data_IF_335750360839
#
_entry.id   IF_335750360839
#
_cell.length_a   1.000
_cell.length_b   1.000
_cell.length_c   1.000
_cell.angle_alpha   90.00
_cell.angle_beta   90.00
_cell.angle_gamma   90.00
#
_symmetry.space_group_name_H-M   'P 1'
#
loop_
_entity.id
_entity.type
_entity.pdbx_description
1 polymer ?
#
# COMPACT_ATOMS: atom_id res chain seq x y z
N UNK A 1 0.35 -17.75 -0.37
CA UNK A 1 -0.07 -16.88 0.47
C UNK A 1 0.91 -16.02 0.35
N UNK A 2 0.36 -14.88 -0.49
CA UNK A 2 2.10 -13.80 -0.98
C UNK A 2 0.92 -11.98 -0.44
N UNK A 3 0.20 -12.17 -0.96
CA UNK A 3 -0.17 -10.31 -0.90
C UNK A 3 -0.05 -10.26 0.79
N UNK A 4 -0.01 -11.30 2.03
CA UNK A 4 0.10 -10.60 3.11
C UNK A 4 1.55 -10.30 3.44
N UNK A 5 2.45 -11.11 2.96
CA UNK A 5 3.91 -10.53 3.49
C UNK A 5 4.25 -9.14 2.09
N UNK A 6 3.83 -9.35 1.23
CA UNK A 6 4.13 -7.25 0.82
C UNK A 6 2.96 -6.41 1.12
N UNK A 7 1.92 -6.71 2.54
CA UNK A 7 1.60 -5.81 3.32
C UNK A 7 2.33 -5.55 4.42
N UNK A 8 2.92 -7.00 4.85
CA UNK A 8 3.90 -6.48 6.13
C UNK A 8 5.22 -6.04 5.65
N UNK A 9 5.82 -5.85 4.40
CA UNK A 9 7.01 -4.88 4.26
C UNK A 9 6.32 -3.42 4.00
N UNK A 10 5.41 -3.25 4.27
CA UNK A 10 4.75 -1.53 3.98
C UNK A 10 4.98 -1.09 5.39
N UNK A 11 5.61 0.27 5.61
CA UNK A 11 5.61 0.88 6.76
C UNK A 11 4.45 0.98 7.47
N UNK A 12 4.46 1.14 8.65
CA UNK A 12 3.22 0.71 9.44
C UNK A 12 2.00 1.81 8.84
N UNK A 13 2.62 3.22 9.26
CA UNK A 13 2.04 4.16 8.23
C UNK A 13 0.60 3.95 6.80
N UNK A 14 2.06 3.78 6.16
CA UNK A 14 1.23 3.22 4.76
C UNK A 14 0.31 2.31 4.60
N UNK A 15 0.53 1.02 5.24
CA UNK A 15 -0.33 -0.03 5.56
C UNK A 15 -1.47 0.55 6.58
N UNK A 16 -1.60 1.40 7.49
CA UNK A 16 -2.91 1.59 7.97
C UNK A 16 -3.72 2.23 7.67
N UNK A 17 -3.29 3.25 6.42
CA UNK A 17 -3.88 4.65 5.19
C UNK A 17 -4.65 3.71 4.43
N UNK A 18 -3.94 2.65 3.69
CA UNK A 18 -4.42 1.45 3.12
C UNK A 18 -5.57 0.87 3.32
N UNK A 19 -5.06 0.35 4.90
CA UNK A 19 -6.61 -0.71 5.22
C UNK A 19 -7.82 0.11 5.44
N UNK A 20 -7.76 1.37 6.32
CA UNK A 20 -8.67 2.49 6.22
C UNK A 20 -9.37 2.53 5.48
N UNK A 21 -8.68 2.67 3.86
CA UNK A 21 -9.31 3.19 3.13
C UNK A 21 -10.06 2.08 1.90
N UNK A 22 -9.16 1.21 1.87
CA UNK A 22 -9.91 0.18 0.87
C UNK A 22 -10.48 -1.22 1.53
N UNK A 23 -10.54 -1.83 2.90
CA UNK A 23 -10.47 -2.70 4.08
C UNK A 23 -12.11 -1.95 4.91
N UNK A 24 -11.84 -0.85 5.42
CA UNK A 24 -12.70 -0.49 6.05
C UNK A 24 -13.93 0.49 5.42
N UNK A 25 -13.32 0.60 4.11
CA UNK A 25 -14.17 1.73 3.04
C UNK A 25 -13.86 3.07 4.24
N UNK A 26 -13.64 3.56 4.96
CA UNK A 26 -13.54 4.95 5.84
C UNK A 26 -12.92 5.43 4.84
N UNK A 27 -13.52 7.22 5.21
CA UNK A 27 -13.32 8.28 4.43
C UNK A 27 -12.20 9.36 4.73
N UNK A 28 -11.28 9.38 3.65
CA UNK A 28 -9.93 9.58 3.77
C UNK A 28 -9.92 10.90 4.71
N UNK A 29 -10.60 11.55 4.37
CA UNK A 29 -10.59 12.87 5.64
C UNK A 29 -10.69 12.33 6.63
N UNK A 30 -11.82 11.68 7.49
CA UNK A 30 -11.67 11.04 9.08
C UNK A 30 -10.74 10.23 9.16
N UNK A 31 -9.95 9.51 8.35
CA UNK A 31 -8.82 8.59 8.44
C UNK A 31 -7.62 9.93 8.80
N UNK A 32 -7.48 10.75 7.80
CA UNK A 32 -6.53 11.91 7.89
C UNK A 32 -6.77 12.90 8.99
N UNK A 33 -7.70 13.21 10.07
CA UNK A 33 -8.25 13.86 11.15
C UNK A 33 -7.39 12.96 12.38
N UNK A 34 -8.45 11.63 12.07
CA UNK A 34 -7.47 10.50 13.63
C UNK A 34 -6.55 10.52 13.74
N UNK A 35 -5.55 10.12 12.19
CA UNK A 35 -3.58 10.59 12.20
C UNK A 35 -3.20 11.67 12.57
N UNK A 36 -3.89 12.90 12.46
CA UNK A 36 -3.46 14.47 12.93
C UNK A 36 -2.51 14.56 11.48
N UNK A 37 -3.13 14.57 10.64
CA UNK A 37 -2.68 14.62 9.19
C UNK A 37 -3.12 15.62 8.26
N UNK A 38 -2.93 16.93 7.70
CA UNK A 38 -3.82 17.22 5.96
C UNK A 38 -4.30 16.11 5.43
N UNK A 39 -5.29 16.56 4.79
CA UNK A 39 -5.57 15.36 3.43
C UNK A 39 -5.10 15.59 2.72
N UNK A 40 -4.22 16.59 2.20
CA UNK A 40 -2.94 16.79 1.14
C UNK A 40 -2.08 15.55 1.81
N UNK A 41 -1.06 15.42 2.50
CA UNK A 41 -0.32 14.40 3.25
C UNK A 41 -0.65 13.12 3.38
N UNK A 42 -1.96 13.17 3.42
CA UNK A 42 -3.11 11.25 3.71
C UNK A 42 -3.04 11.06 2.11
N UNK A 43 -3.55 11.93 1.42
CA UNK A 43 -3.27 11.28 -0.31
C UNK A 43 -2.06 11.39 -1.11
N UNK A 44 -0.96 11.85 0.02
CA UNK A 44 0.39 11.73 -0.53
C UNK A 44 0.84 10.32 0.06
N UNK A 45 0.61 9.81 1.21
CA UNK A 45 0.96 8.71 1.66
C UNK A 45 0.14 7.59 0.80
N UNK A 46 -1.19 7.80 0.94
CA UNK A 46 -2.17 6.90 -0.02
C UNK A 46 -1.03 6.40 -1.78
N UNK A 47 -0.56 7.96 -2.32
CA UNK A 47 -0.07 7.53 -3.43
C UNK A 47 0.76 6.47 -3.44
N UNK A 48 2.18 7.29 -1.91
CA UNK A 48 3.18 6.16 -2.37
C UNK A 48 3.09 4.74 -1.29
N UNK A 49 1.49 4.36 -1.24
CA UNK A 49 1.53 3.04 -0.34
C UNK A 49 1.24 2.32 -1.98
N UNK A 50 0.63 2.77 -2.84
CA UNK A 50 -0.20 2.24 -4.19
C UNK A 50 1.25 2.16 -4.84
N UNK A 51 1.56 3.25 -5.00
CA UNK A 51 3.71 2.77 -5.61
C UNK A 51 4.39 1.45 -4.73
N UNK A 52 4.34 1.15 -4.03
CA UNK A 52 5.30 0.60 -3.06
C UNK A 52 4.81 -0.36 -3.44
N UNK A 53 3.10 -0.85 -2.89
CA UNK A 53 2.73 -2.02 -3.51
C UNK A 53 2.62 -2.44 -5.01
N UNK A 54 2.78 -1.63 -6.14
CA UNK A 54 2.86 -1.54 -7.29
C UNK A 54 4.05 -2.12 -7.76
N UNK A 55 4.77 -1.69 -7.21
CA UNK A 55 6.37 -2.22 -7.36
C UNK A 55 6.64 -3.48 -6.85
N UNK A 56 6.43 -4.24 -5.54
CA UNK A 56 6.08 -5.38 -5.08
C UNK A 56 5.74 -6.21 -5.52
N UNK A 57 4.50 -6.02 -6.80
CA UNK A 57 3.62 -6.96 -7.23
C UNK A 57 4.56 -7.02 -8.19
N UNK A 58 5.27 -5.79 -9.54
CA UNK A 58 5.80 -6.11 -10.48
C UNK A 58 6.98 -6.74 -10.04
N UNK A 59 7.53 -6.74 -8.92
CA UNK A 59 9.00 -6.94 -8.54
C UNK A 59 8.66 -8.93 -8.51
N UNK A 60 7.33 -9.14 -7.93
CA UNK A 60 7.24 -10.83 -8.00
C UNK A 60 6.68 -11.23 -8.99
N UNK A 61 5.52 -10.68 -10.07
CA UNK A 61 5.73 -10.79 -10.98
C UNK A 61 6.69 -11.17 -12.03
N UNK A 62 8.24 -10.05 -11.98
CA UNK A 62 9.11 -10.70 -12.49
C UNK A 62 9.97 -11.57 -11.61
N UNK A 63 9.94 -11.88 -10.62
CA UNK A 63 10.78 -13.42 -9.79
C UNK A 63 10.16 -14.04 -10.29
N UNK A 64 8.69 -14.33 -10.97
CA UNK A 64 8.57 -15.52 -11.22
C UNK A 64 8.37 -16.01 -12.63
N UNK A 65 8.24 -14.54 -13.76
CA UNK A 65 8.55 -14.76 -15.00
C UNK A 65 9.84 -14.93 -15.68
N UNK A 66 10.58 -14.89 -14.86
CA UNK A 66 12.65 -14.91 -15.01
C UNK A 66 12.77 -16.72 -14.81
N UNK A 67 12.07 -17.26 -14.73
CA UNK A 67 12.39 -19.24 -14.96
C UNK A 67 11.40 -19.60 -16.30
N UNK A 68 11.82 -18.94 -17.34
CA UNK A 68 11.33 -19.51 -18.51
C UNK A 68 12.81 -19.14 -19.20
N UNK A 69 13.54 -19.90 -19.73
CA UNK A 69 14.54 -19.52 -20.56
C UNK A 69 14.43 -19.22 -21.96
N UNK A 70 15.55 -18.33 -21.73
CA UNK A 70 16.35 -18.44 -23.35
C UNK A 70 17.93 -18.58 -23.10
#
# INVERSE_FOLDING_TARGET
MQMRQALEMLPERERAILRATYVEAREPRNVAAELRISLSHFYRLQKQAIGRIRRLVLDDVHLRGGSLGY
#
